data_IF_615650768162
#
_entry.id   IF_615650768162
#
_cell.length_a   1.000
_cell.length_b   1.000
_cell.length_c   1.000
_cell.angle_alpha   90.00
_cell.angle_beta   90.00
_cell.angle_gamma   90.00
#
_symmetry.space_group_name_H-M   'P 1'
#
loop_
_entity.id
_entity.type
_entity.pdbx_description
1 polymer ?
#
# COMPACT_ATOMS: atom_id res chain seq x y z
N UNK A 1 40.18 25.68 4.87
CA UNK A 1 39.39 26.95 4.94
C UNK A 1 39.12 27.21 3.79
N UNK A 2 37.38 26.77 3.76
CA UNK A 2 36.68 26.85 2.76
C UNK A 2 34.75 27.28 4.02
N UNK A 3 34.81 28.43 4.43
CA UNK A 3 33.30 28.82 4.80
C UNK A 3 32.73 28.35 4.40
N UNK A 4 31.37 27.16 4.85
CA UNK A 4 29.88 27.40 4.24
C UNK A 4 29.32 27.87 5.18
N UNK A 5 28.33 28.95 4.84
CA UNK A 5 27.94 29.79 5.58
C UNK A 5 26.60 29.03 5.45
N UNK A 6 25.92 28.94 6.91
CA UNK A 6 24.59 28.65 6.53
C UNK A 6 23.64 29.30 6.25
N UNK A 7 22.83 29.09 4.86
CA UNK A 7 21.40 29.75 4.75
C UNK A 7 20.25 30.01 6.07
N UNK A 8 19.92 30.66 6.54
CA UNK A 8 18.89 31.28 7.54
C UNK A 8 17.62 30.55 6.54
N UNK A 9 16.84 29.79 7.25
CA UNK A 9 15.42 29.83 6.97
C UNK A 9 14.65 30.76 7.46
N UNK A 10 14.20 31.15 6.81
CA UNK A 10 13.22 32.27 6.45
C UNK A 10 11.93 31.83 7.49
N UNK A 11 11.38 32.38 8.70
CA UNK A 11 10.40 32.04 8.81
C UNK A 11 8.66 32.28 7.93
N UNK A 12 7.98 31.46 7.50
CA UNK A 12 6.56 31.58 7.46
C UNK A 12 6.23 33.49 7.77
N UNK A 13 5.68 34.39 7.15
CA UNK A 13 5.03 35.62 7.52
C UNK A 13 3.85 34.81 8.23
N UNK A 14 3.70 35.94 9.75
CA UNK A 14 2.66 35.72 10.35
C UNK A 14 1.16 35.46 9.37
N UNK A 15 0.55 34.59 9.71
CA UNK A 15 -1.05 34.78 9.51
C UNK A 15 -1.63 35.67 10.07
N UNK A 16 -2.90 36.92 9.45
CA UNK A 16 -3.13 37.82 9.91
C UNK A 16 -4.31 37.18 10.73
N UNK A 17 -4.07 37.93 12.33
CA UNK A 17 -5.32 37.82 13.02
C UNK A 17 -6.79 38.34 12.13
N UNK A 18 -7.72 37.66 12.35
CA UNK A 18 -9.32 38.32 11.96
C UNK A 18 -9.48 39.23 12.61
N UNK A 19 -9.99 40.09 11.90
CA UNK A 19 -10.02 41.38 12.90
C UNK A 19 -11.08 41.37 13.69
N UNK A 20 -11.55 40.72 14.31
CA UNK A 20 -12.73 40.15 14.54
C UNK A 20 -13.04 40.99 15.95
N UNK A 21 -11.36 41.34 16.54
CA UNK A 21 -11.32 42.45 18.37
C UNK A 21 -11.51 43.98 17.79
N UNK A 22 -10.91 44.46 16.75
CA UNK A 22 -11.46 45.94 16.48
C UNK A 22 -12.97 46.24 16.60
N UNK A 23 -13.74 45.27 16.05
CA UNK A 23 -14.84 45.89 15.69
C UNK A 23 -16.09 45.59 17.24
N UNK A 24 -15.31 44.96 18.22
CA UNK A 24 -15.74 44.97 19.50
C UNK A 24 -15.22 45.87 20.26
N UNK A 25 -14.29 46.50 20.11
CA UNK A 25 -13.80 47.62 21.23
C UNK A 25 -14.22 49.40 20.78
N UNK A 26 -14.75 49.19 19.21
CA UNK A 26 -15.25 50.58 18.75
C UNK A 26 -16.83 50.43 19.20
N UNK A 27 -17.84 49.16 19.77
CA UNK A 27 -18.50 49.76 20.39
C UNK A 27 -19.08 49.72 21.70
N UNK A 28 -17.73 49.59 22.12
CA UNK A 28 -18.06 49.92 23.89
C UNK A 28 -17.78 51.63 24.59
N UNK A 29 -17.62 52.64 23.86
CA UNK A 29 -17.28 53.83 23.43
C UNK A 29 -18.81 55.19 23.38
N UNK A 30 -19.91 54.41 23.69
CA UNK A 30 -20.96 55.09 23.64
C UNK A 30 -21.87 55.15 24.40
N UNK A 31 -21.96 56.26 25.85
CA UNK A 31 -22.77 56.38 26.81
C UNK A 31 -24.44 56.80 26.68
N UNK A 32 -24.85 55.78 26.51
CA UNK A 32 -26.36 56.00 27.33
C UNK A 32 -27.43 54.52 26.61
N UNK A 33 -27.17 53.67 27.28
CA UNK A 33 -28.53 52.81 27.54
C UNK A 33 -28.48 51.86 29.18
N UNK A 34 -29.19 53.09 29.26
CA UNK A 34 -29.73 52.17 30.82
C UNK A 34 -30.84 51.19 30.50
N UNK A 35 -30.79 49.68 30.72
CA UNK A 35 -31.67 48.57 30.07
C UNK A 35 -31.43 47.67 31.19
N UNK A 36 -32.74 47.32 31.78
CA UNK A 36 -32.07 46.31 32.65
C UNK A 36 -32.31 44.78 32.39
N UNK A 37 -31.40 43.93 33.02
CA UNK A 37 -31.01 42.30 32.81
C UNK A 37 -29.71 42.33 32.35
N UNK A 38 -28.65 41.62 33.18
CA UNK A 38 -27.11 41.61 32.96
C UNK A 38 -27.75 39.91 32.09
N UNK A 39 -27.23 40.34 31.17
CA UNK A 39 -26.60 39.12 30.06
C UNK A 39 -25.26 38.20 30.17
N UNK A 40 -25.83 37.87 31.18
CA UNK A 40 -24.53 37.00 31.46
C UNK A 40 -24.63 35.41 30.13
N UNK A 41 -24.61 36.26 29.12
CA UNK A 41 -24.14 34.83 27.93
C UNK A 41 -23.17 33.71 28.13
N UNK A 42 -23.41 33.11 28.46
CA UNK A 42 -21.89 31.73 28.98
C UNK A 42 -21.58 31.09 27.30
N UNK A 43 -20.70 30.60 27.39
CA UNK A 43 -20.22 29.49 26.44
C UNK A 43 -21.45 28.38 26.03
N UNK A 44 -22.05 28.05 27.05
CA UNK A 44 -22.99 27.10 27.41
C UNK A 44 -24.32 28.18 26.12
N UNK A 45 -24.43 29.09 26.31
CA UNK A 45 -25.55 29.64 25.50
C UNK A 45 -25.50 29.94 23.61
N UNK A 46 -24.70 29.53 23.28
CA UNK A 46 -23.82 29.37 22.17
C UNK A 46 -24.81 28.33 20.98
N UNK A 47 -25.55 28.52 20.37
CA UNK A 47 -26.46 27.46 19.77
C UNK A 47 -25.19 26.47 19.21
N UNK A 48 -25.78 25.49 19.16
CA UNK A 48 -24.88 23.93 18.97
C UNK A 48 -23.74 24.23 17.70
N UNK A 49 -24.38 24.26 16.34
CA UNK A 49 -23.53 24.62 14.84
C UNK A 49 -22.08 25.41 15.48
N UNK A 50 -22.74 26.65 16.41
CA UNK A 50 -21.24 27.52 17.13
C UNK A 50 -19.95 27.04 17.32
N UNK A 51 -20.70 26.19 18.46
CA UNK A 51 -19.86 25.31 19.25
C UNK A 51 -18.74 24.39 18.78
N UNK A 52 -19.96 23.32 17.43
CA UNK A 52 -19.04 22.31 16.58
C UNK A 52 -18.12 23.03 15.73
N UNK A 53 -18.34 24.42 15.64
CA UNK A 53 -17.05 25.13 14.92
C UNK A 53 -16.13 25.33 15.82
N UNK A 54 -15.89 25.70 16.81
CA UNK A 54 -15.19 25.92 18.04
C UNK A 54 -13.97 24.64 17.71
N UNK A 55 -15.00 23.74 18.32
CA UNK A 55 -14.67 22.45 18.65
C UNK A 55 -13.53 21.81 17.14
N UNK A 56 -13.92 22.02 16.44
CA UNK A 56 -12.89 21.45 14.98
C UNK A 56 -11.79 22.14 14.93
N UNK A 57 -11.44 23.49 16.06
CA UNK A 57 -10.01 23.91 16.03
C UNK A 57 -9.44 22.36 17.42
N UNK A 58 -10.12 21.86 17.76
CA UNK A 58 -9.65 21.43 19.18
C UNK A 58 -8.89 20.14 18.80
N UNK A 59 -8.11 19.88 19.54
CA UNK A 59 -7.14 18.49 19.46
C UNK A 59 -8.14 17.14 19.86
N UNK A 60 -7.64 15.97 19.42
CA UNK A 60 -8.37 15.35 20.15
C UNK A 60 -8.60 15.04 21.84
N UNK A 61 -7.53 15.36 22.39
CA UNK A 61 -7.14 15.21 23.72
C UNK A 61 -7.97 16.26 24.48
N UNK A 62 -8.04 17.80 23.25
CA UNK A 62 -9.21 18.35 24.10
C UNK A 62 -10.38 18.84 23.99
N UNK A 63 -10.66 18.13 23.42
CA UNK A 63 -12.23 17.54 22.60
C UNK A 63 -12.73 16.19 24.15
N UNK A 64 -11.66 15.58 24.59
CA UNK A 64 -11.81 14.35 25.29
C UNK A 64 -12.37 15.00 26.65
N UNK A 65 -11.46 16.25 26.88
CA UNK A 65 -11.45 16.98 27.99
C UNK A 65 -13.02 17.31 28.22
N UNK A 66 -13.17 18.51 26.89
CA UNK A 66 -15.05 19.35 26.90
C UNK A 66 -15.89 17.88 27.54
N UNK A 67 -15.81 16.95 26.28
CA UNK A 67 -17.01 15.65 26.90
C UNK A 67 -17.21 15.30 28.02
N UNK A 68 -15.70 16.08 29.35
CA UNK A 68 -16.09 15.85 30.83
C UNK A 68 -16.86 16.85 31.46
N UNK A 69 -17.14 18.35 30.56
CA UNK A 69 -17.24 19.04 30.92
C UNK A 69 -18.45 19.27 31.63
N UNK A 70 -19.44 19.12 30.90
CA UNK A 70 -21.07 19.57 30.61
C UNK A 70 -21.75 18.43 29.28
N UNK A 71 -23.15 18.17 30.21
CA UNK A 71 -23.69 17.78 29.04
C UNK A 71 -24.19 18.25 27.32
N UNK A 72 -23.93 19.81 26.92
CA UNK A 72 -24.07 20.17 25.68
C UNK A 72 -22.63 19.89 25.31
N UNK A 73 -21.68 20.25 26.06
CA UNK A 73 -20.52 19.82 25.55
C UNK A 73 -20.30 18.62 25.55
N UNK A 74 -20.19 17.89 26.09
CA UNK A 74 -20.61 16.24 25.74
C UNK A 74 -20.94 15.80 24.43
N UNK A 75 -22.27 16.55 24.15
CA UNK A 75 -22.81 16.17 23.02
C UNK A 75 -22.67 17.05 21.65
N UNK A 76 -21.56 17.96 21.81
CA UNK A 76 -20.87 18.79 20.70
C UNK A 76 -19.77 17.85 20.49
N UNK A 77 -19.10 17.41 21.46
CA UNK A 77 -17.25 17.00 21.40
C UNK A 77 -17.91 15.67 21.08
N UNK A 78 -18.86 14.46 21.29
CA UNK A 78 -18.81 13.73 20.94
C UNK A 78 -19.59 12.91 19.81
N UNK A 79 -20.30 14.22 19.20
CA UNK A 79 -20.51 13.91 17.55
C UNK A 79 -20.12 14.38 16.63
N UNK A 80 -19.79 15.33 16.68
CA UNK A 80 -18.57 16.50 16.15
C UNK A 80 -17.77 15.67 14.88
N UNK A 81 -18.44 15.87 13.73
CA UNK A 81 -17.75 15.05 12.60
C UNK A 81 -16.02 15.65 12.52
N UNK A 82 -15.70 16.13 13.21
CA UNK A 82 -13.87 16.57 13.44
C UNK A 82 -13.49 15.08 13.83
N UNK A 83 -13.96 14.46 14.41
CA UNK A 83 -13.29 13.15 14.92
C UNK A 83 -12.63 11.87 14.10
N UNK A 84 -13.72 12.23 13.35
CA UNK A 84 -13.47 11.75 11.85
C UNK A 84 -11.96 11.35 11.14
N UNK A 85 -11.94 13.05 11.00
CA UNK A 85 -10.95 14.17 10.39
C UNK A 85 -9.60 14.04 11.41
N UNK A 86 -9.53 13.59 12.96
CA UNK A 86 -8.84 13.66 13.21
C UNK A 86 -7.80 12.25 13.42
N UNK A 87 -9.20 11.30 13.30
CA UNK A 87 -8.78 9.68 12.57
C UNK A 87 -7.86 9.42 11.36
N UNK A 88 -8.39 10.47 10.80
CA UNK A 88 -8.00 10.45 9.06
C UNK A 88 -6.24 11.07 8.85
N UNK A 89 -6.22 12.22 9.92
CA UNK A 89 -5.44 12.89 9.74
C UNK A 89 -3.96 12.06 10.63
N UNK A 90 -4.42 11.58 11.83
CA UNK A 90 -3.21 10.64 12.69
C UNK A 90 -2.71 9.02 12.09
N UNK A 91 -3.98 8.59 11.31
CA UNK A 91 -3.83 7.08 11.25
C UNK A 91 -4.32 6.91 9.48
N UNK A 92 -3.24 6.60 8.68
CA UNK A 92 -3.47 6.24 6.84
C UNK A 92 -4.28 5.02 7.03
N UNK A 93 -4.17 3.82 7.51
CA UNK A 93 -3.99 2.49 7.50
C UNK A 93 -5.35 2.65 8.12
N UNK A 94 -7.19 2.53 7.78
CA UNK A 94 -7.89 2.03 8.20
C UNK A 94 -8.41 0.78 7.56
N UNK A 95 -8.68 -0.28 8.75
CA UNK A 95 -9.23 -1.71 8.71
C UNK A 95 -9.42 -2.08 6.79
N UNK A 96 -9.43 -2.44 6.22
CA UNK A 96 -9.69 -2.96 4.93
C UNK A 96 -11.06 -4.07 5.02
N UNK A 97 -12.13 -3.46 4.93
CA UNK A 97 -13.29 -3.91 5.48
C UNK A 97 -14.38 -2.51 5.40
N UNK A 98 -13.99 -1.71 5.95
CA UNK A 98 -14.73 -1.10 6.10
C UNK A 98 -15.01 0.56 5.23
N UNK A 99 -13.76 0.35 4.29
CA UNK A 99 -14.18 1.96 3.45
C UNK A 99 -14.70 1.94 2.17
N UNK A 100 -15.26 0.84 1.64
CA UNK A 100 -16.55 0.51 1.22
C UNK A 100 -17.55 -0.14 2.00
N UNK A 101 -17.83 -0.61 3.16
CA UNK A 101 -19.06 -1.27 3.79
C UNK A 101 -20.48 -0.37 3.86
N UNK A 102 -21.32 -0.40 3.90
CA UNK A 102 -22.33 0.32 5.02
C UNK A 102 -21.98 0.86 6.64
N UNK A 103 -20.65 0.53 7.45
CA UNK A 103 -20.69 0.47 7.96
C UNK A 103 -19.68 1.45 8.82
N UNK A 104 -19.05 2.25 7.43
CA UNK A 104 -18.14 3.54 7.72
C UNK A 104 -19.06 5.04 8.03
N UNK A 105 -20.54 4.65 7.41
CA UNK A 105 -21.81 5.84 7.55
C UNK A 105 -21.95 6.04 9.23
N UNK A 106 -21.99 4.42 10.07
CA UNK A 106 -22.34 4.53 11.30
C UNK A 106 -21.44 4.30 12.63
N UNK A 107 -19.94 4.71 12.52
CA UNK A 107 -18.69 4.49 13.00
C UNK A 107 -19.20 5.92 13.99
N UNK A 108 -18.92 5.38 14.95
CA UNK A 108 -18.74 6.37 16.14
C UNK A 108 -17.56 6.69 16.18
N UNK A 109 -16.96 7.52 15.66
CA UNK A 109 -15.91 7.64 15.95
C UNK A 109 -14.73 8.06 17.12
N UNK A 110 -15.81 8.99 17.97
CA UNK A 110 -14.72 8.83 19.17
C UNK A 110 -14.49 7.10 20.03
N UNK A 111 -15.19 6.27 19.77
CA UNK A 111 -15.17 5.00 19.91
C UNK A 111 -13.73 4.18 19.28
N UNK A 112 -14.18 4.42 17.82
CA UNK A 112 -13.03 4.03 17.04
C UNK A 112 -11.43 5.02 17.47
N UNK A 113 -11.35 6.04 17.78
CA UNK A 113 -10.15 6.68 18.27
C UNK A 113 -9.48 5.75 19.72
N UNK A 114 -10.33 5.74 20.57
CA UNK A 114 -10.22 5.33 21.86
C UNK A 114 -9.88 3.96 21.86
N UNK A 115 -10.19 3.11 21.16
CA UNK A 115 -9.78 1.66 20.88
C UNK A 115 -8.31 1.51 20.22
N UNK A 116 -8.03 2.57 19.14
CA UNK A 116 -7.11 2.79 18.50
C UNK A 116 -5.57 3.13 18.90
N UNK A 117 -6.19 4.26 19.43
CA UNK A 117 -5.01 4.30 20.70
C UNK A 117 -4.58 3.39 21.68
N UNK A 118 -5.67 2.81 22.29
CA UNK A 118 -5.56 1.65 23.16
C UNK A 118 -4.51 0.54 22.70
N UNK A 119 -5.01 0.06 21.58
CA UNK A 119 -4.15 -0.96 20.98
C UNK A 119 -2.64 -0.51 20.06
N UNK A 120 -2.46 0.74 19.59
CA UNK A 120 -1.35 1.67 19.68
C UNK A 120 -0.37 1.63 21.05
N UNK A 121 -1.01 1.63 22.45
CA UNK A 121 -0.35 1.78 23.34
C UNK A 121 0.11 0.56 23.65
N UNK A 122 -1.09 -0.41 23.77
CA UNK A 122 -0.54 -2.00 23.85
C UNK A 122 0.47 -2.65 22.95
N UNK A 123 0.41 -2.28 22.03
CA UNK A 123 1.56 -2.44 21.12
C UNK A 123 3.06 -1.86 21.26
N UNK A 124 2.80 -1.44 21.51
CA UNK A 124 4.14 -0.06 21.98
C UNK A 124 4.55 -0.99 23.02
N UNK A 125 4.41 -1.49 24.04
CA UNK A 125 4.52 -2.08 25.55
C UNK A 125 4.88 -3.41 25.19
N UNK A 126 4.12 -3.91 24.43
CA UNK A 126 4.23 -5.42 23.62
C UNK A 126 5.88 -5.35 23.29
N UNK A 127 6.28 -4.27 22.24
CA UNK A 127 7.40 -4.46 21.89
C UNK A 127 8.23 -4.13 22.61
N UNK A 128 8.22 -3.26 24.09
CA UNK A 128 9.10 -3.08 25.09
C UNK A 128 9.78 -4.63 25.67
N UNK A 129 8.48 -5.56 25.67
CA UNK A 129 8.59 -6.67 26.64
C UNK A 129 9.26 -7.66 25.55
N UNK A 130 9.19 -7.55 24.30
CA UNK A 130 10.06 -8.27 23.29
C UNK A 130 11.41 -8.33 23.66
N UNK A 131 11.90 -7.39 24.28
CA UNK A 131 13.79 -7.31 24.78
C UNK A 131 14.02 -8.29 24.88
N UNK A 132 13.47 -9.25 25.60
CA UNK A 132 13.74 -10.79 26.25
C UNK A 132 13.47 -11.94 24.96
N UNK A 133 14.37 -12.25 24.46
CA UNK A 133 14.02 -13.54 22.91
C UNK A 133 13.62 -14.41 24.25
N UNK A 134 13.33 -14.57 25.16
CA UNK A 134 12.47 -15.69 25.85
C UNK A 134 11.33 -15.54 25.82
N UNK A 135 10.49 -14.51 25.50
CA UNK A 135 9.41 -13.79 25.53
C UNK A 135 8.73 -13.74 24.25
N UNK A 136 9.39 -13.50 23.19
CA UNK A 136 9.09 -13.36 21.91
C UNK A 136 8.07 -14.07 21.16
N UNK A 137 8.00 -15.19 21.87
CA UNK A 137 6.70 -16.06 20.57
C UNK A 137 5.34 -16.02 22.04
N UNK A 138 5.48 -15.56 22.69
CA UNK A 138 3.98 -15.38 23.95
C UNK A 138 3.49 -13.98 23.33
N UNK A 139 4.49 -12.98 23.17
CA UNK A 139 4.60 -11.42 23.17
C UNK A 139 4.21 -10.83 21.94
N UNK A 140 4.27 -11.61 20.96
CA UNK A 140 4.37 -11.67 19.10
C UNK A 140 2.64 -11.95 19.12
N UNK A 141 2.79 -12.94 19.10
CA UNK A 141 0.74 -13.85 19.29
C UNK A 141 0.14 -12.52 20.06
N UNK A 142 -0.04 -12.08 20.84
CA UNK A 142 -0.46 -10.73 21.69
C UNK A 142 -0.71 -9.72 20.65
N UNK A 143 0.76 -9.70 19.99
CA UNK A 143 0.79 -8.25 19.55
C UNK A 143 -0.50 -8.34 17.99
N UNK A 144 -0.29 -9.79 17.26
CA UNK A 144 -0.86 -10.52 16.49
C UNK A 144 -2.47 -10.29 16.47
N UNK A 145 -2.74 -10.48 17.54
CA UNK A 145 -4.10 -10.21 18.13
C UNK A 145 -4.81 -8.87 18.71
N UNK A 146 -4.00 -8.11 18.29
CA UNK A 146 -4.39 -6.90 18.00
C UNK A 146 -5.04 -6.29 16.78
N UNK A 147 -4.41 -7.36 15.95
CA UNK A 147 -5.24 -6.74 14.67
C UNK A 147 -4.30 -5.91 13.61
N UNK A 148 -4.98 -5.79 12.62
CA UNK A 148 -4.11 -5.14 11.43
C UNK A 148 -3.96 -3.75 11.94
N UNK A 149 -5.17 -3.22 12.93
CA UNK A 149 -4.90 -1.60 13.04
C UNK A 149 -3.79 -0.96 13.38
N UNK A 150 -2.71 -1.81 14.13
CA UNK A 150 -1.60 -2.05 14.87
C UNK A 150 -0.07 -1.60 13.73
N UNK A 151 -0.47 -1.78 12.50
CA UNK A 151 0.64 -1.94 11.80
C UNK A 151 1.24 -0.96 11.90
N UNK A 152 0.41 0.14 11.02
CA UNK A 152 0.90 1.63 11.23
C UNK A 152 2.04 1.87 12.32
N UNK A 153 1.78 1.56 13.50
CA UNK A 153 2.33 1.73 14.79
C UNK A 153 3.50 1.11 14.61
N UNK A 154 3.59 -0.11 14.49
CA UNK A 154 4.76 -1.35 13.99
C UNK A 154 5.57 -0.71 13.19
N UNK A 155 5.19 -0.01 12.12
CA UNK A 155 5.76 0.23 10.48
C UNK A 155 6.93 1.53 10.95
N UNK A 156 5.80 2.76 11.38
CA UNK A 156 6.71 3.74 11.88
C UNK A 156 7.34 3.39 13.36
N UNK A 157 7.46 2.32 14.51
CA UNK A 157 8.54 1.97 15.26
C UNK A 157 9.86 1.64 14.46
N UNK A 158 9.74 0.46 13.83
CA UNK A 158 10.83 -0.36 12.63
C UNK A 158 11.42 0.98 11.70
N UNK A 159 11.07 2.19 11.98
CA UNK A 159 11.74 3.24 10.61
C UNK A 159 12.54 3.96 11.41
N UNK A 160 12.21 3.92 13.05
CA UNK A 160 12.39 4.81 13.95
C UNK A 160 13.99 5.57 13.62
N UNK A 161 14.85 6.66 13.45
CA UNK A 161 16.33 6.45 13.57
C UNK A 161 16.98 6.27 15.14
N UNK A 162 17.95 5.95 15.09
CA UNK A 162 19.32 5.97 16.62
C UNK A 162 18.82 4.90 17.16
N UNK A 163 20.74 4.56 17.15
CA UNK A 163 21.53 3.10 17.74
C UNK A 163 20.62 3.26 19.27
N UNK A 164 20.48 3.64 19.94
CA UNK A 164 19.36 3.30 21.10
C UNK A 164 18.64 2.87 20.92
N UNK A 165 17.89 2.68 19.35
CA UNK A 165 16.40 2.17 19.41
C UNK A 165 16.72 0.31 18.55
N UNK A 166 17.51 0.40 17.95
CA UNK A 166 18.03 -0.92 16.97
C UNK A 166 17.12 -1.94 17.85
N UNK A 167 17.18 -2.48 18.86
CA UNK A 167 16.60 -3.88 19.28
C UNK A 167 14.62 -3.68 19.14
N UNK A 168 14.35 -2.23 19.63
CA UNK A 168 13.00 -2.06 19.26
C UNK A 168 12.40 -1.96 18.00
N UNK A 169 13.63 -1.53 17.29
CA UNK A 169 12.94 -1.70 15.78
C UNK A 169 12.93 -2.72 14.58
N UNK A 170 13.77 -4.14 15.50
CA UNK A 170 14.18 -5.14 15.05
C UNK A 170 13.02 -5.51 15.71
N UNK A 171 12.23 -5.85 16.65
CA UNK A 171 11.29 -6.69 17.26
C UNK A 171 9.60 -5.58 16.98
N UNK A 172 10.00 -4.49 16.45
CA UNK A 172 8.85 -3.80 15.89
C UNK A 172 8.40 -4.43 14.50
N UNK A 173 9.88 -4.30 13.72
CA UNK A 173 9.57 -5.21 12.15
C UNK A 173 9.12 -6.30 12.25
N UNK A 174 9.62 -7.42 13.01
CA UNK A 174 9.29 -8.78 13.03
C UNK A 174 8.12 -9.02 13.93
N UNK A 175 7.32 -8.27 14.72
CA UNK A 175 6.03 -7.98 15.11
C UNK A 175 5.18 -7.43 13.87
N UNK A 176 5.22 -6.73 12.74
CA UNK A 176 4.74 -6.41 11.49
C UNK A 176 4.36 -6.94 10.68
N UNK A 177 5.32 -8.08 10.57
CA UNK A 177 5.75 -9.18 9.59
C UNK A 177 4.62 -9.72 9.97
N UNK A 178 4.80 -10.28 11.42
CA UNK A 178 3.72 -11.64 11.72
C UNK A 178 2.43 -11.08 11.75
N UNK A 179 1.75 -9.88 12.20
CA UNK A 179 0.74 -9.41 12.21
C UNK A 179 -0.32 -9.14 10.98
N UNK A 180 0.89 -8.82 10.29
CA UNK A 180 0.67 -8.58 8.13
C UNK A 180 0.50 -10.30 7.48
N UNK A 181 1.20 -10.83 8.08
CA UNK A 181 1.13 -12.54 8.07
C UNK A 181 -0.55 -13.13 8.50
N UNK A 182 -0.56 -12.50 9.12
CA UNK A 182 -2.15 -12.97 9.99
C UNK A 182 -3.37 -12.70 9.08
N UNK A 183 -3.01 -11.47 9.72
CA UNK A 183 -4.12 -10.35 8.62
C UNK A 183 -4.11 -10.92 7.45
N UNK A 184 -3.46 -11.47 6.13
CA UNK A 184 -3.58 -12.02 4.66
C UNK A 184 -3.59 -13.08 4.92
N UNK A 185 -3.60 -14.13 6.43
CA UNK A 185 -4.34 -15.56 6.07
C UNK A 185 -5.83 -15.21 6.13
N UNK A 186 -6.26 -14.70 7.31
CA UNK A 186 -7.48 -14.31 7.97
C UNK A 186 -8.01 -13.74 6.06
N UNK A 187 -7.89 -12.53 5.19
CA UNK A 187 -8.18 -12.17 3.91
C UNK A 187 -8.22 -13.50 3.29
N UNK A 188 -7.61 -14.02 2.94
CA UNK A 188 -7.46 -15.42 2.16
C UNK A 188 -8.83 -16.57 2.62
N UNK A 189 -9.11 -16.89 3.49
CA UNK A 189 -9.84 -17.61 3.92
C UNK A 189 -11.13 -17.18 4.11
N UNK A 190 -11.32 -15.58 4.24
CA UNK A 190 -12.89 -15.38 4.07
C UNK A 190 -13.03 -14.72 2.63
N UNK A 191 -12.36 -15.01 2.04
CA UNK A 191 -12.53 -15.39 0.31
C UNK A 191 -12.37 -16.50 -0.14
N UNK A 192 -13.28 -17.04 0.59
CA UNK A 192 -13.29 -18.59 -0.41
C UNK A 192 -14.07 -18.78 -1.26
N UNK A 193 -15.09 -17.86 -2.02
CA UNK A 193 -15.62 -17.50 -3.18
C UNK A 193 -14.53 -16.85 -4.46
N UNK A 194 -13.22 -16.54 -3.58
CA UNK A 194 -12.52 -15.81 -4.91
C UNK A 194 -11.52 -16.69 -5.12
N UNK A 195 -11.10 -17.98 -4.40
CA UNK A 195 -10.32 -18.92 -4.51
C UNK A 195 -11.05 -20.32 -5.35
N UNK A 196 -12.22 -20.19 -5.31
CA UNK A 196 -12.77 -21.43 -5.75
C UNK A 196 -13.95 -21.46 -7.46
N UNK A 197 -13.49 -20.40 -7.77
CA UNK A 197 -14.11 -19.39 -9.26
C UNK A 197 -13.26 -20.38 -10.34
N UNK A 198 -13.83 -20.44 -11.31
CA UNK A 198 -13.34 -21.21 -12.81
C UNK A 198 -12.39 -20.66 -13.26
N UNK A 199 -12.59 -18.97 -12.74
CA UNK A 199 -11.85 -17.90 -13.64
C UNK A 199 -10.24 -18.33 -12.82
N UNK A 200 -9.94 -18.48 -11.89
CA UNK A 200 -8.69 -18.91 -11.32
C UNK A 200 -8.17 -20.15 -11.77
N UNK A 201 -8.73 -20.57 -12.26
CA UNK A 201 -7.72 -22.00 -12.81
C UNK A 201 -6.79 -21.02 -14.11
N UNK A 202 -5.15 -21.27 -13.96
CA UNK A 202 -4.48 -21.44 -14.94
C UNK A 202 -4.21 -19.69 -14.19
N UNK A 203 -4.18 -18.96 -13.66
CA UNK A 203 -4.22 -17.46 -13.06
C UNK A 203 -3.22 -16.94 -12.43
N UNK A 204 -1.70 -17.91 -12.36
CA UNK A 204 -1.07 -18.11 -11.00
C UNK A 204 -0.67 -16.54 -10.71
N UNK A 205 -0.60 -15.44 -11.64
CA UNK A 205 -0.43 -14.44 -11.66
C UNK A 205 -0.45 -13.33 -10.70
N UNK A 206 -2.23 -13.92 -10.19
CA UNK A 206 -3.33 -13.35 -9.09
C UNK A 206 -2.60 -14.31 -7.73
N UNK A 207 -2.51 -15.40 -7.68
CA UNK A 207 -1.85 -15.99 -6.64
C UNK A 207 -0.41 -14.76 -5.82
N UNK A 208 0.12 -14.84 -7.70
CA UNK A 208 1.40 -13.92 -6.79
C UNK A 208 1.38 -12.87 -6.51
N UNK A 209 0.03 -11.96 -6.73
CA UNK A 209 -0.46 -10.33 -6.54
C UNK A 209 -0.63 -10.68 -4.69
N UNK A 210 -1.63 -11.65 -4.37
CA UNK A 210 -2.40 -12.28 -3.13
C UNK A 210 -1.02 -12.32 -2.34
N UNK A 211 -0.24 -12.60 -2.32
CA UNK A 211 1.41 -12.77 -1.91
C UNK A 211 1.97 -11.82 -1.63
N UNK A 212 2.10 -11.04 -2.76
CA UNK A 212 2.51 -9.66 -2.59
C UNK A 212 1.64 -8.37 -1.78
N UNK A 213 0.27 -8.61 -1.52
CA UNK A 213 0.02 -8.25 -0.83
C UNK A 213 -0.25 -8.59 1.35
N UNK A 214 0.48 -9.65 0.84
CA UNK A 214 1.10 -10.13 2.17
C UNK A 214 2.36 -9.11 2.49
N UNK A 215 3.08 -8.43 1.15
CA UNK A 215 4.09 -7.97 1.91
C UNK A 215 3.63 -6.41 1.68
N UNK A 216 3.14 -6.26 0.95
CA UNK A 216 2.18 -4.19 1.35
C UNK A 216 0.83 -4.42 0.81
N UNK A 217 0.33 -4.87 1.95
CA UNK A 217 -1.11 -4.67 1.98
C UNK A 217 -1.88 -3.62 1.72
N UNK A 218 -1.52 -2.51 1.45
CA UNK A 218 -2.09 -1.16 1.00
C UNK A 218 -1.30 -0.73 -0.43
N UNK A 219 -0.71 -1.49 -1.49
CA UNK A 219 -0.40 -1.21 -2.68
C UNK A 219 -1.33 -1.86 -3.38
N UNK A 220 -2.08 -0.49 -4.00
CA UNK A 220 -3.41 -1.06 -5.37
C UNK A 220 -2.51 -1.24 -5.75
N UNK A 221 -2.57 -3.03 -6.23
CA UNK A 221 -2.24 -4.03 -7.31
C UNK A 221 -3.07 -3.72 -8.47
N UNK A 222 -4.12 -3.21 -8.44
CA UNK A 222 -5.49 -3.68 -9.85
C UNK A 222 -4.79 -3.22 -11.03
N UNK A 223 -3.24 -2.14 -11.14
CA UNK A 223 -3.24 -1.92 -12.48
C UNK A 223 -2.23 -3.29 -12.90
N UNK A 224 -1.79 -4.22 -12.58
CA UNK A 224 -0.66 -5.40 -12.89
C UNK A 224 -1.67 -6.22 -13.43
N UNK A 225 -3.09 -6.76 -13.14
CA UNK A 225 -3.72 -7.60 -13.94
C UNK A 225 -3.89 -6.95 -15.22
N UNK A 226 -4.30 -5.27 -15.44
CA UNK A 226 -4.83 -4.55 -16.32
C UNK A 226 -3.21 -4.88 -17.29
N UNK A 227 -2.39 -4.62 -16.62
CA UNK A 227 -1.01 -4.12 -17.39
C UNK A 227 -0.91 -5.50 -18.01
N UNK A 228 -0.59 -6.63 -17.82
CA UNK A 228 -0.56 -7.82 -18.21
C UNK A 228 -1.48 -8.26 -19.45
N UNK A 229 -2.71 -8.09 -19.36
CA UNK A 229 -3.82 -7.90 -20.60
C UNK A 229 -3.47 -6.94 -21.54
N UNK A 230 -2.80 -6.12 -21.41
CA UNK A 230 -2.34 -4.79 -22.65
C UNK A 230 -1.32 -5.50 -23.00
N UNK A 231 -0.58 -6.61 -22.26
CA UNK A 231 0.70 -6.97 -22.86
C UNK A 231 -0.10 -7.93 -24.00
N UNK A 232 -0.75 -9.04 -23.26
CA UNK A 232 -0.92 -9.92 -24.02
C UNK A 232 -1.93 -9.56 -25.33
N UNK A 233 -2.44 -8.31 -25.57
CA UNK A 233 -2.89 -7.96 -26.48
C UNK A 233 -2.12 -7.04 -27.73
N UNK A 234 -1.07 -6.95 -26.86
CA UNK A 234 -0.15 -5.97 -27.85
C UNK A 234 0.70 -7.31 -28.77
N UNK A 235 1.17 -8.58 -27.69
CA UNK A 235 1.71 -9.17 -28.57
C UNK A 235 0.56 -10.12 -29.55
N UNK A 236 -0.39 -10.41 -29.11
CA UNK A 236 -1.41 -10.40 -30.42
C UNK A 236 -1.39 -9.98 -31.33
N UNK A 237 -1.57 -8.61 -31.78
CA UNK A 237 -1.40 -7.33 -32.49
C UNK A 237 -0.23 -7.97 -33.40
N UNK A 238 1.00 -7.94 -32.52
CA UNK A 238 2.31 -8.37 -33.21
C UNK A 238 2.60 -9.59 -34.01
N UNK A 239 1.80 -10.56 -33.46
CA UNK A 239 1.35 -11.89 -34.07
C UNK A 239 0.83 -11.72 -35.02
N UNK A 240 -0.42 -10.96 -35.05
CA UNK A 240 -1.00 -10.91 -36.12
C UNK A 240 -0.42 -10.31 -37.22
N UNK A 241 0.24 -9.38 -37.09
CA UNK A 241 1.44 -8.15 -38.14
C UNK A 241 1.81 -9.34 -39.04
N UNK A 242 2.61 -10.12 -38.46
CA UNK A 242 3.71 -10.86 -38.61
C UNK A 242 2.96 -12.29 -39.50
N UNK A 243 1.72 -12.56 -39.15
CA UNK A 243 0.93 -14.02 -40.09
C UNK A 243 1.49 -15.27 -39.06
N UNK A 244 2.20 -14.62 -37.37
CA UNK A 244 1.76 -15.95 -37.22
C UNK A 244 0.16 -15.99 -35.82
N UNK A 245 0.04 -17.23 -35.67
CA UNK A 245 -1.06 -17.60 -35.08
C UNK A 245 -1.21 -18.78 -33.85
N UNK A 246 0.43 -19.54 -33.50
CA UNK A 246 0.89 -20.44 -32.75
C UNK A 246 2.30 -20.96 -32.74
N UNK A 247 2.35 -22.02 -31.94
CA UNK A 247 3.66 -22.60 -32.26
C UNK A 247 4.62 -22.34 -31.64
N UNK A 248 5.93 -22.55 -32.15
CA UNK A 248 6.83 -22.19 -31.96
C UNK A 248 7.66 -20.87 -32.39
N UNK A 249 7.15 -20.13 -33.78
CA UNK A 249 7.42 -18.81 -33.83
C UNK A 249 6.63 -18.16 -32.90
N UNK A 250 5.24 -18.39 -32.71
CA UNK A 250 4.19 -17.61 -31.50
C UNK A 250 5.37 -17.43 -29.79
N UNK A 251 5.66 -18.72 -29.60
CA UNK A 251 6.38 -18.58 -28.31
C UNK A 251 8.01 -17.77 -28.51
N UNK A 252 8.43 -18.26 -29.89
CA UNK A 252 9.60 -17.27 -30.12
C UNK A 252 9.68 -15.23 -29.98
N UNK A 253 8.64 -15.02 -30.29
CA UNK A 253 7.93 -13.86 -30.24
C UNK A 253 7.55 -12.84 -28.92
N UNK A 254 6.95 -13.96 -28.18
CA UNK A 254 6.48 -13.99 -26.86
C UNK A 254 7.91 -13.89 -25.94
N UNK A 255 8.82 -14.58 -26.26
CA UNK A 255 10.31 -13.87 -25.61
C UNK A 255 11.08 -13.43 -25.69
N UNK A 256 11.26 -12.60 -27.22
CA UNK A 256 11.63 -11.30 -27.68
C UNK A 256 11.02 -10.35 -27.18
N UNK A 257 9.27 -10.37 -27.08
CA UNK A 257 8.72 -9.08 -26.82
C UNK A 257 9.12 -8.92 -25.07
N UNK A 258 8.51 -10.04 -24.43
CA UNK A 258 9.38 -9.60 -22.85
C UNK A 258 10.63 -9.44 -22.47
N UNK A 259 12.12 -10.15 -22.82
CA UNK A 259 13.17 -10.13 -22.57
C UNK A 259 14.29 -10.00 -23.79
N UNK A 260 13.79 -9.60 -25.40
CA UNK A 260 14.37 -8.56 -26.16
C UNK A 260 14.63 -6.85 -25.35
N UNK A 261 15.88 -6.80 -26.10
CA UNK A 261 16.22 -5.53 -25.54
C UNK A 261 15.22 -4.08 -25.71
N UNK A 262 14.84 -3.53 -24.20
CA UNK A 262 14.01 -2.04 -24.66
C UNK A 262 14.78 -0.98 -26.10
N UNK A 263 13.66 -0.10 -25.96
CA UNK A 263 13.95 1.12 -26.98
C UNK A 263 14.77 2.04 -26.61
N UNK A 264 15.88 2.68 -27.28
CA UNK A 264 16.86 3.72 -26.60
C UNK A 264 16.58 4.57 -25.92
N UNK A 265 17.16 5.02 -25.25
CA UNK A 265 16.77 5.92 -24.06
C UNK A 265 15.31 5.91 -23.46
N UNK A 266 14.89 4.21 -23.30
CA UNK A 266 13.99 4.50 -22.42
C UNK A 266 15.25 3.99 -21.03
N UNK A 267 14.62 4.11 -20.00
CA UNK A 267 15.53 3.91 -18.37
C UNK A 267 15.99 2.60 -18.76
N UNK A 268 16.87 2.07 -18.74
CA UNK A 268 16.81 0.69 -17.82
C UNK A 268 16.57 0.53 -16.30
N UNK A 269 15.02 0.31 -17.00
CA UNK A 269 13.99 -0.34 -15.60
C UNK A 269 14.65 0.60 -14.22
N UNK A 270 15.01 1.66 -13.79
CA UNK A 270 15.53 1.93 -13.14
C UNK A 270 14.60 2.67 -11.73
N UNK A 271 13.63 2.71 -11.97
CA UNK A 271 12.41 3.15 -11.02
C UNK A 271 12.43 2.14 -10.09
N UNK A 272 13.24 1.86 -8.71
CA UNK A 272 13.25 1.15 -8.25
C UNK A 272 11.88 1.62 -6.90
N UNK A 273 10.62 0.89 -7.04
CA UNK A 273 9.87 1.69 -6.09
C UNK A 273 9.59 0.99 -5.16
N UNK A 274 9.66 1.59 -4.67
CA UNK A 274 9.50 1.03 -2.76
C UNK A 274 7.98 0.51 -2.85
N UNK A 275 8.27 -0.83 -1.94
CA UNK A 275 6.49 -1.48 -2.31
C UNK A 275 5.67 -0.28 -1.26
N UNK A 276 6.12 0.13 -0.41
CA UNK A 276 5.36 1.22 1.20
C UNK A 276 5.11 2.39 0.26
N UNK A 277 5.25 2.99 -1.14
CA UNK A 277 4.99 4.15 -1.55
C UNK A 277 3.94 3.84 -2.67
N UNK A 278 3.76 2.60 -3.27
CA UNK A 278 2.91 2.56 -4.53
C UNK A 278 1.40 2.90 -4.57
N UNK A 279 1.22 4.64 -4.31
CA UNK A 279 -0.45 4.07 -5.06
C UNK A 279 -0.53 3.96 -6.35
N UNK A 280 -1.81 3.00 -6.43
CA UNK A 280 -2.14 2.53 -7.75
C UNK A 280 -2.03 3.59 -9.34
N UNK A 281 -1.86 4.87 -9.06
CA UNK A 281 -1.65 6.03 -10.06
C UNK A 281 0.10 6.22 -10.24
N UNK A 282 0.87 6.03 -9.04
CA UNK A 282 2.33 5.63 -9.26
C UNK A 282 2.86 4.68 -10.47
N UNK A 283 1.99 3.64 -10.04
CA UNK A 283 2.11 2.17 -10.71
C UNK A 283 1.64 2.08 -11.79
N UNK A 284 0.79 2.61 -12.43
CA UNK A 284 -0.05 3.07 -13.72
C UNK A 284 1.21 4.08 -14.31
N UNK A 285 1.92 4.96 -14.26
CA UNK A 285 2.31 5.53 -14.75
C UNK A 285 4.35 4.80 -14.67
N UNK A 286 4.14 4.34 -14.17
CA UNK A 286 5.91 3.20 -14.21
C UNK A 286 5.59 2.07 -14.72
N UNK A 287 4.79 1.73 -15.27
CA UNK A 287 4.50 0.57 -16.33
C UNK A 287 3.91 1.27 -17.83
N UNK A 288 4.73 0.57 -18.99
CA UNK A 288 4.83 0.96 -20.12
C UNK A 288 4.91 -0.36 -20.98
N UNK A 289 4.28 -0.33 -22.17
CA UNK A 289 4.12 -0.79 -23.34
C UNK A 289 5.60 -0.57 -24.25
N UNK A 290 6.54 -1.98 -24.82
CA UNK A 290 7.51 -1.88 -24.83
C UNK A 290 7.69 -1.12 -26.68
N UNK A 291 7.91 -0.50 -27.13
CA UNK A 291 8.07 0.06 -28.03
C UNK A 291 8.06 -0.44 -29.56
N UNK A 292 7.34 -0.66 -30.71
CA UNK A 292 7.65 -1.52 -31.63
C UNK A 292 8.78 -1.77 -32.38
N UNK A 293 8.86 -3.11 -32.05
CA UNK A 293 10.65 -3.65 -32.87
C UNK A 293 11.10 -3.72 -31.46
N UNK A 294 10.79 -3.54 -30.22
CA UNK A 294 11.72 -3.38 -29.29
C UNK A 294 10.94 -4.56 -28.03
N UNK A 295 11.30 -5.13 -27.24
CA UNK A 295 10.98 -5.83 -25.97
C UNK A 295 10.75 -5.27 -24.56
N UNK A 296 10.58 -6.14 -23.91
CA UNK A 296 10.22 -5.11 -22.30
C UNK A 296 11.68 -4.86 -21.55
N UNK A 297 12.47 -6.04 -21.74
CA UNK A 297 14.00 -5.78 -21.35
C UNK A 297 13.77 -6.90 -20.10
N UNK A 298 13.18 -7.32 -19.71
CA UNK A 298 13.11 -8.32 -18.29
C UNK A 298 13.94 -8.98 -18.04
N UNK A 299 14.66 -8.97 -17.21
CA UNK A 299 16.12 -10.21 -16.99
C UNK A 299 15.72 -10.60 -15.72
N UNK A 300 17.08 -11.87 -15.73
CA UNK A 300 17.17 -12.55 -14.35
C UNK A 300 18.22 -11.56 -13.57
N UNK A 301 18.05 -11.80 -12.84
CA UNK A 301 19.04 -10.92 -11.71
C UNK A 301 19.27 -11.83 -10.86
N UNK A 302 20.98 -12.37 -11.43
CA UNK A 302 21.37 -13.37 -10.14
C UNK A 302 22.17 -12.63 -9.31
N UNK A 303 22.56 -10.97 -9.43
CA UNK A 303 23.37 -10.72 -7.92
C UNK A 303 22.12 -10.30 -7.23
N UNK A 304 21.09 -9.95 -7.36
CA UNK A 304 19.74 -9.77 -6.78
C UNK A 304 18.63 -11.02 -6.68
N UNK A 305 19.63 -11.99 -6.56
CA UNK A 305 18.82 -13.72 -6.70
C UNK A 305 17.68 -13.53 -5.41
N UNK A 306 18.18 -13.20 -3.98
CA UNK A 306 17.79 -13.54 -2.66
C UNK A 306 16.74 -12.12 -2.70
N UNK A 307 16.88 -11.07 -3.11
CA UNK A 307 15.90 -9.68 -3.15
C UNK A 307 14.61 -9.99 -3.03
N UNK A 308 14.09 -9.30 -1.96
CA UNK A 308 12.51 -10.13 -1.77
C UNK A 308 12.18 -8.80 -2.84
N UNK A 309 12.35 -7.98 -3.19
CA UNK A 309 11.71 -6.83 -4.62
C UNK A 309 11.60 -8.10 -5.93
N UNK A 310 12.64 -8.68 -6.51
CA UNK A 310 12.58 -9.88 -7.47
C UNK A 310 12.09 -10.95 -7.31
N UNK A 311 10.67 -11.21 -6.73
CA UNK A 311 9.78 -11.94 -5.97
C UNK A 311 8.27 -11.51 -6.34
N UNK A 312 8.19 -9.89 -7.01
CA UNK A 312 7.37 -9.61 -6.33
C UNK A 312 6.99 -8.90 -7.88
N UNK A 313 5.71 -9.18 -8.76
CA UNK A 313 5.71 -9.03 -10.04
C UNK A 313 5.36 -7.49 -10.23
N UNK A 314 5.09 -6.53 -9.36
CA UNK A 314 4.97 -5.46 -9.47
C UNK A 314 6.61 -4.53 -9.77
N UNK A 315 7.08 -4.71 -8.78
CA UNK A 315 8.27 -4.81 -8.96
C UNK A 315 9.02 -5.10 -10.19
N UNK A 316 9.13 -6.67 -10.66
CA UNK A 316 9.99 -6.91 -11.66
C UNK A 316 9.09 -6.47 -12.74
N UNK A 317 7.96 -5.81 -13.03
CA UNK A 317 7.65 -5.09 -14.23
C UNK A 317 8.41 -4.06 -14.61
N UNK A 318 8.42 -2.91 -13.38
CA UNK A 318 9.09 -1.84 -13.04
C UNK A 318 10.38 -1.31 -13.33
N UNK A 319 11.13 -2.79 -12.92
CA UNK A 319 12.46 -2.64 -12.54
C UNK A 319 13.59 -3.83 -13.19
N UNK A 320 12.17 -4.43 -14.52
CA UNK A 320 13.38 -5.42 -15.30
C UNK A 320 13.75 -6.79 -15.06
N UNK A 321 13.90 -6.93 -13.45
CA UNK A 321 14.55 -7.66 -12.78
C UNK A 321 13.50 -8.50 -11.96
N UNK A 322 14.41 -9.63 -11.77
CA UNK A 322 13.10 -10.76 -11.76
C UNK A 322 14.40 -12.22 -11.51
N UNK A 323 13.19 -12.92 -10.51
CA UNK A 323 13.65 -14.44 -10.16
C UNK A 323 13.06 -15.77 -11.03
N UNK A 324 13.45 -16.40 -11.18
CA UNK A 324 12.61 -17.75 -12.32
C UNK A 324 11.40 -17.96 -12.04
N UNK A 325 10.59 -17.85 -10.84
CA UNK A 325 9.48 -18.06 -10.27
C UNK A 325 8.56 -16.82 -11.15
N UNK A 326 9.37 -15.69 -11.04
CA UNK A 326 8.38 -14.05 -11.40
C UNK A 326 8.16 -13.72 -12.23
N UNK A 327 9.44 -14.27 -13.85
CA UNK A 327 10.02 -14.09 -14.78
C UNK A 327 8.32 -15.18 -15.54
N UNK A 328 8.97 -16.37 -15.14
CA UNK A 328 8.54 -17.62 -15.65
C UNK A 328 6.77 -17.20 -15.36
N UNK A 329 5.95 -16.79 -14.23
CA UNK A 329 4.79 -16.71 -13.89
C UNK A 329 4.06 -15.32 -15.73
N UNK A 330 5.15 -14.28 -15.24
CA UNK A 330 5.09 -12.93 -16.23
C UNK A 330 4.51 -13.20 -17.77
N UNK A 331 5.79 -14.09 -18.41
CA UNK A 331 5.72 -15.28 -19.42
C UNK A 331 4.30 -15.86 -19.93
N UNK A 332 4.02 -16.41 -18.55
CA UNK A 332 2.98 -17.74 -18.71
C UNK A 332 1.07 -16.72 -18.95
N UNK A 333 1.56 -15.71 -18.02
CA UNK A 333 0.38 -14.48 -18.06
C UNK A 333 0.32 -14.06 -19.20
N UNK A 334 1.27 -13.76 -19.70
CA UNK A 334 1.19 -12.81 -21.43
C UNK A 334 1.07 -13.84 -22.22
N UNK A 335 1.94 -15.09 -22.08
CA UNK A 335 1.84 -16.07 -23.41
C UNK A 335 0.09 -16.68 -23.33
N UNK A 336 -0.91 -16.98 -21.95
CA UNK A 336 -1.64 -17.14 -22.25
C UNK A 336 -3.07 -15.87 -22.87
N UNK A 337 -2.62 -14.88 -22.41
CA UNK A 337 -2.89 -14.10 -22.94
C UNK A 337 -3.71 -13.47 -24.07
N UNK A 338 -2.04 -13.98 -25.10
CA UNK A 338 -1.96 -13.89 -26.62
C UNK A 338 -2.69 -14.91 -27.14
N UNK A 339 -3.20 -16.30 -26.50
CA UNK A 339 -3.42 -16.82 -27.11
C UNK A 339 -2.48 -18.51 -27.24
N UNK A 340 -1.80 -18.48 -26.50
CA UNK A 340 -0.86 -19.50 -26.29
C UNK A 340 -1.01 -20.54 -25.02
N UNK A 341 -0.97 -21.71 -25.00
CA UNK A 341 -0.97 -22.51 -24.37
C UNK A 341 0.15 -23.26 -23.21
N UNK A 342 0.81 -22.13 -22.39
CA UNK A 342 2.03 -21.91 -21.61
C UNK A 342 1.94 -22.20 -20.40
N UNK A 343 2.18 -23.08 -19.72
CA UNK A 343 2.07 -23.64 -18.43
C UNK A 343 3.48 -23.37 -17.44
N UNK A 344 3.07 -23.64 -16.37
CA UNK A 344 4.58 -23.24 -15.46
C UNK A 344 4.81 -24.00 -14.94
N UNK A 345 6.00 -24.63 -14.92
CA UNK A 345 6.68 -26.34 -14.49
C UNK A 345 7.58 -25.98 -13.62
N UNK A 346 8.01 -26.86 -12.51
CA UNK A 346 8.96 -27.04 -11.23
C UNK A 346 9.64 -28.34 -11.89
N UNK A 347 11.39 -28.22 -11.73
CA UNK A 347 12.22 -28.86 -12.09
C UNK A 347 13.12 -28.99 -10.87
N UNK A 348 13.87 -29.47 -10.66
CA UNK A 348 15.07 -29.38 -9.21
C UNK A 348 16.41 -28.32 -9.99
N UNK A 349 15.61 -27.64 -8.95
CA UNK A 349 16.60 -26.23 -9.06
C UNK A 349 16.34 -25.49 -9.87
N UNK A 350 15.39 -25.50 -10.49
CA UNK A 350 15.00 -24.35 -11.82
C UNK A 350 13.57 -24.87 -11.76
N UNK A 351 12.68 -23.51 -12.35
CA UNK A 351 11.43 -22.53 -12.33
C UNK A 351 11.14 -22.40 -13.86
N UNK A 352 10.40 -23.42 -15.03
CA UNK A 352 10.62 -22.46 -16.44
C UNK A 352 9.17 -22.68 -16.52
N UNK A 353 8.93 -22.33 -17.28
CA UNK A 353 7.65 -22.54 -18.65
C UNK A 353 7.36 -23.68 -19.43
N UNK A 354 6.65 -24.15 -20.11
CA UNK A 354 6.18 -25.23 -21.02
C UNK A 354 5.31 -25.02 -22.26
N UNK A 355 5.50 -24.88 -23.30
CA UNK A 355 4.98 -24.91 -24.27
C UNK A 355 3.99 -25.98 -24.61
N UNK A 356 2.90 -26.17 -24.87
CA UNK A 356 2.34 -27.30 -25.20
C UNK A 356 2.20 -28.41 -23.80
N UNK A 357 1.40 -29.71 -24.50
CA UNK A 357 0.92 -30.56 -23.35
C UNK A 357 2.10 -31.97 -23.60
N UNK A 358 2.05 -32.50 -22.45
CA UNK A 358 2.76 -33.67 -22.22
C UNK A 358 2.87 -34.75 -23.26
N UNK A 359 4.10 -35.03 -24.12
CA UNK A 359 4.14 -36.07 -24.92
C UNK A 359 3.69 -35.41 -26.05
N UNK A 360 3.42 -33.72 -26.37
CA UNK A 360 3.40 -33.35 -27.36
C UNK A 360 4.74 -33.41 -28.30
N UNK A 361 4.85 -33.29 -29.51
CA UNK A 361 6.01 -33.55 -30.65
C UNK A 361 6.61 -31.76 -30.54
N UNK A 362 5.68 -30.88 -30.36
CA UNK A 362 5.89 -29.84 -30.26
C UNK A 362 6.23 -29.54 -28.83
N UNK A 363 6.17 -29.89 -27.66
CA UNK A 363 6.47 -29.71 -26.41
C UNK A 363 7.51 -29.12 -26.39
N UNK A 364 8.02 -27.87 -25.67
CA UNK A 364 9.37 -27.10 -25.14
C UNK A 364 9.17 -26.37 -24.14
N UNK A 365 10.12 -26.66 -23.04
CA UNK A 365 11.10 -26.14 -22.11
C UNK A 365 11.28 -24.56 -22.43
N UNK A 366 11.34 -23.75 -21.38
CA UNK A 366 11.48 -21.96 -21.99
C UNK A 366 12.25 -21.46 -20.89
N UNK A 367 12.91 -21.40 -20.31
CA UNK A 367 13.77 -20.66 -19.31
C UNK A 367 13.42 -18.98 -19.47
N UNK A 368 12.61 -19.04 -18.45
CA UNK A 368 12.55 -17.39 -18.62
C UNK A 368 13.51 -16.53 -18.10
N UNK A 369 13.93 -17.07 -16.69
CA UNK A 369 15.56 -16.29 -16.21
C UNK A 369 16.24 -16.00 -17.32
N UNK A 370 16.97 -17.10 -18.29
CA UNK A 370 17.55 -17.08 -19.30
C UNK A 370 17.31 -16.46 -20.82
N UNK A 371 16.27 -15.25 -20.49
CA UNK A 371 15.99 -14.69 -21.59
C UNK A 371 14.74 -15.46 -22.35
N UNK A 372 14.15 -16.38 -21.90
CA UNK A 372 13.28 -17.22 -22.91
C UNK A 372 13.95 -18.13 -23.19
N UNK A 373 15.01 -18.70 -23.42
CA UNK A 373 15.99 -19.72 -24.19
C UNK A 373 14.90 -21.04 -24.61
N UNK A 374 14.55 -21.31 -25.31
CA UNK A 374 14.21 -22.36 -25.82
C UNK A 374 14.76 -23.71 -25.67
N UNK A 375 14.96 -24.42 -24.64
CA UNK A 375 15.32 -25.68 -24.10
C UNK A 375 14.31 -26.75 -25.64
N UNK A 376 16.35 -27.82 -25.80
CA UNK A 376 15.60 -28.84 -26.79
C UNK A 376 15.46 -30.09 -25.63
N UNK A 377 14.72 -31.12 -25.99
CA UNK A 377 14.45 -32.33 -24.76
C UNK A 377 15.75 -33.46 -24.84
#
# INVERSE_FOLDING_TARGET
MVLFRSKAVQQPPPIPRPSFFEEAQHAATHPDIRTEGAYSRTINDLPMPTLEKVFEFLTASDLARCATCCRAWRASASWSPHWSRLCQARWELWSVGDWHSQAFEHTYWPAAWRDRLQKDRTCLALVEEMVWPQKYHATVQKVAALGSDVLECLQKQAHMPGALQEGRRCWAARAASRVQTQWCMEQMREAPEVMQLPEFRNQIELGALLVAQVHAPFADLTPIPRFLDALGEELRRRMADEGVSGGLPAVRMLSQFLFGRPAPGTPANGATLSLSALSGSTLEAALKLPAPGYGMGLQGDSDGYYSPENSLLQHVLTAGKGIPISLAIIHAAVGRRAGLDISCVNMPRHFMNRYGDYGDPDERFIDAFDGGKLLTR
#
